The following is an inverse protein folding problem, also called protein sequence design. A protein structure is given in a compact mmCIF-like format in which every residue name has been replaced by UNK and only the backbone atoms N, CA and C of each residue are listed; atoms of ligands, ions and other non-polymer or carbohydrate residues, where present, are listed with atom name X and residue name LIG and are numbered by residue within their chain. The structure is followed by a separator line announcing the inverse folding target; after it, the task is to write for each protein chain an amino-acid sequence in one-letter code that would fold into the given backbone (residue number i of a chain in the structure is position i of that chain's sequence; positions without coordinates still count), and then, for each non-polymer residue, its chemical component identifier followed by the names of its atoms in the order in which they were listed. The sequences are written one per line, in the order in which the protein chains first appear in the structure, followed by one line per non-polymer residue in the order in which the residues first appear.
data_IF_111937413909
#
_entry.id   IF_111937413909
#
_cell.length_a   1.000
_cell.length_b   1.000
_cell.length_c   1.000
_cell.angle_alpha   90.00
_cell.angle_beta   90.00
_cell.angle_gamma   90.00
#
_symmetry.space_group_name_H-M   'P 1'
#
loop_
_entity.id
_entity.type
_entity.pdbx_description
1 polymer ?
#
# COMPACT_ATOMS: atom_id res chain seq x y z
N UNK A 1 6.86 20.63 -4.53
CA UNK A 1 6.24 19.88 -5.44
C UNK A 1 5.94 18.50 -5.48
N UNK A 2 4.96 18.25 -4.72
CA UNK A 2 4.86 16.88 -4.48
C UNK A 2 3.74 16.31 -5.71
N UNK A 3 2.92 17.09 -5.70
CA UNK A 3 1.11 16.93 -6.12
C UNK A 3 1.63 16.63 -7.91
N UNK A 4 2.55 17.58 -8.18
CA UNK A 4 2.84 17.51 -9.84
C UNK A 4 4.16 16.10 -10.31
N UNK A 5 4.16 15.85 -9.68
CA UNK A 5 5.48 14.56 -9.36
C UNK A 5 4.29 13.72 -10.00
N UNK A 6 2.82 13.27 -8.99
CA UNK A 6 2.28 12.33 -9.22
C UNK A 6 1.45 12.02 -9.94
N UNK A 7 0.90 13.52 -10.45
CA UNK A 7 0.22 13.93 -11.74
C UNK A 7 1.63 13.60 -13.05
N UNK A 8 2.02 13.39 -12.94
CA UNK A 8 3.09 12.93 -14.21
C UNK A 8 3.45 11.74 -14.10
N UNK A 9 3.56 10.45 -12.87
CA UNK A 9 3.40 9.36 -12.52
C UNK A 9 1.68 8.78 -13.54
N UNK A 10 1.08 9.34 -12.81
CA UNK A 10 -0.25 8.69 -13.01
C UNK A 10 -0.79 9.11 -14.80
N UNK A 11 -0.33 10.18 -15.33
CA UNK A 11 -0.22 10.42 -17.10
C UNK A 11 0.54 9.35 -17.53
N UNK A 12 1.96 8.91 -17.45
CA UNK A 12 2.75 8.40 -17.58
C UNK A 12 2.27 6.93 -17.35
N UNK A 13 1.44 6.25 -16.28
CA UNK A 13 1.12 5.25 -16.23
C UNK A 13 -0.20 4.79 -17.10
N UNK A 14 -0.71 5.71 -17.81
CA UNK A 14 -2.16 5.97 -18.63
C UNK A 14 -3.10 5.32 -17.40
N UNK A 15 -3.22 6.69 -16.37
CA UNK A 15 -4.70 6.42 -15.16
C UNK A 15 -5.18 7.84 -15.47
N UNK A 16 -4.93 8.70 -16.73
CA UNK A 16 -5.20 9.96 -17.18
C UNK A 16 -4.98 11.26 -16.09
N UNK A 17 -5.96 12.03 -16.25
CA UNK A 17 -5.68 13.87 -15.59
C UNK A 17 -6.00 14.00 -13.92
N UNK A 18 -6.69 12.73 -13.60
CA UNK A 18 -7.45 12.51 -12.41
C UNK A 18 -6.34 11.95 -11.52
N UNK A 19 -5.37 12.41 -11.21
CA UNK A 19 -4.29 11.66 -9.83
C UNK A 19 -5.03 11.73 -8.39
N UNK A 20 -5.72 12.74 -8.00
CA UNK A 20 -6.59 12.73 -6.48
C UNK A 20 -7.35 10.99 -6.51
N UNK A 21 -8.18 10.99 -7.67
CA UNK A 21 -9.09 9.61 -7.46
C UNK A 21 -8.09 8.23 -7.50
N UNK A 22 -6.99 8.23 -8.29
CA UNK A 22 -6.18 6.83 -8.25
C UNK A 22 -5.51 7.25 -6.57
N UNK A 23 -5.57 8.21 -5.91
CA UNK A 23 -4.74 8.33 -4.89
C UNK A 23 -5.92 8.04 -3.82
N UNK A 24 -7.28 8.26 -3.74
CA UNK A 24 -7.64 8.42 -2.86
C UNK A 24 -8.49 6.54 -3.30
N UNK A 25 -8.46 5.65 -4.33
CA UNK A 25 -8.79 4.72 -4.13
C UNK A 25 -7.39 3.44 -3.72
N UNK A 26 -6.22 3.62 -3.85
CA UNK A 26 -5.35 3.25 -2.82
C UNK A 26 -4.82 4.15 -1.42
N UNK A 27 -5.87 4.85 -0.71
CA UNK A 27 -5.52 4.89 0.44
C UNK A 27 -6.96 4.44 1.00
N UNK A 28 -7.42 3.63 0.37
CA UNK A 28 -8.34 2.55 0.96
C UNK A 28 -7.84 1.04 0.96
N UNK A 29 -6.64 0.93 0.55
CA UNK A 29 -5.79 -0.23 0.83
C UNK A 29 -5.34 -0.33 2.10
N UNK A 30 -6.20 -0.98 3.09
CA UNK A 30 -5.84 -1.22 4.99
C UNK A 30 -4.50 -2.29 5.38
N UNK A 31 -4.09 -1.90 6.13
CA UNK A 31 -3.21 -2.10 6.81
C UNK A 31 -3.21 -2.35 8.20
N UNK A 32 -3.24 -3.66 8.79
CA UNK A 32 -3.69 -4.21 9.80
C UNK A 32 -2.77 -4.43 11.11
N UNK A 33 -2.33 -4.26 12.06
CA UNK A 33 -1.57 -4.72 13.19
C UNK A 33 -1.47 -5.97 13.67
N UNK A 34 -0.88 -7.04 13.45
CA UNK A 34 -1.08 -8.75 13.99
C UNK A 34 0.10 -8.91 14.47
N UNK A 35 -0.41 -9.00 16.60
CA UNK A 35 0.46 -9.53 17.46
C UNK A 35 0.00 -10.65 17.40
N UNK A 36 0.81 -11.73 17.69
CA UNK A 36 1.02 -13.25 17.95
C UNK A 36 1.73 -13.19 19.69
N UNK A 37 1.10 -13.68 20.50
CA UNK A 37 1.12 -14.18 21.76
C UNK A 37 2.20 -15.74 21.60
N UNK A 38 3.11 -15.44 21.99
CA UNK A 38 4.38 -16.63 22.05
C UNK A 38 4.26 -17.58 23.27
N UNK A 39 4.29 -18.54 23.32
CA UNK A 39 4.47 -19.19 24.99
C UNK A 39 5.26 -18.83 25.90
N UNK A 40 6.73 -18.89 25.39
CA UNK A 40 7.79 -18.14 26.11
C UNK A 40 8.73 -17.38 25.19
N UNK A 41 8.47 -16.30 25.07
CA UNK A 41 9.03 -15.00 24.65
C UNK A 41 8.34 -13.96 23.97
N UNK A 42 9.21 -13.07 23.71
CA UNK A 42 8.28 -11.92 22.85
C UNK A 42 7.33 -11.73 22.00
N UNK A 43 6.64 -11.01 22.20
CA UNK A 43 5.06 -11.35 21.19
C UNK A 43 5.81 -10.84 19.72
N UNK A 44 5.18 -11.51 18.77
CA UNK A 44 5.52 -11.38 17.38
C UNK A 44 4.97 -10.17 16.29
N UNK A 45 5.16 -9.49 16.41
CA UNK A 45 4.35 -7.89 16.36
C UNK A 45 4.57 -7.98 14.23
N UNK A 46 3.54 -8.50 13.55
CA UNK A 46 3.63 -8.11 11.75
C UNK A 46 2.59 -7.26 11.26
N UNK A 47 2.99 -5.95 10.43
CA UNK A 47 1.82 -5.30 9.64
C UNK A 47 1.38 -6.04 8.21
N UNK A 48 0.15 -6.58 8.27
CA UNK A 48 -0.37 -6.94 7.22
C UNK A 48 -1.02 -6.02 6.61
N UNK A 49 -1.12 -6.14 5.04
CA UNK A 49 -2.02 -5.13 4.20
C UNK A 49 -3.07 -6.40 4.04
N UNK A 50 -4.36 -5.72 3.76
CA UNK A 50 -5.10 -6.16 3.00
C UNK A 50 -5.12 -6.84 1.66
N UNK A 51 -6.02 -7.93 0.93
CA UNK A 51 -5.86 -8.01 -0.22
C UNK A 51 -6.46 -6.97 -1.15
N UNK A 52 -6.02 -5.91 -1.87
CA UNK A 52 -6.25 -5.29 -2.60
C UNK A 52 -7.73 -5.91 -3.53
N UNK A 53 -8.63 -4.70 -4.00
CA UNK A 53 -9.35 -4.79 -5.05
C UNK A 53 -8.91 -5.01 -6.46
N UNK A 54 -9.27 -5.86 -6.93
CA UNK A 54 -8.95 -5.72 -8.34
C UNK A 54 -8.70 -4.97 -9.01
N UNK A 55 -9.63 -3.81 -9.20
CA UNK A 55 -8.75 -2.37 -9.24
C UNK A 55 -8.33 -1.61 -8.31
N UNK A 56 -7.94 -1.52 -7.34
CA UNK A 56 -6.73 -1.26 -6.47
C UNK A 56 -5.36 -2.32 -7.33
N UNK A 57 -5.20 -3.29 -7.27
CA UNK A 57 -4.21 -4.25 -7.80
C UNK A 57 -3.35 -3.60 -8.92
N UNK A 58 -4.64 -3.55 -10.33
CA UNK A 58 -4.67 -2.19 -11.97
C UNK A 58 -3.83 -1.51 -11.24
N UNK A 59 -4.43 -0.62 -10.27
CA UNK A 59 -3.86 0.78 -10.14
C UNK A 59 -2.30 0.81 -9.75
N UNK A 60 -2.06 -0.15 -8.81
CA UNK A 60 -0.49 -0.88 -8.08
C UNK A 60 0.01 -1.17 -8.86
N UNK A 61 0.44 -1.93 -10.34
CA UNK A 61 0.61 -2.79 -11.34
C UNK A 61 1.08 -1.74 -12.82
N UNK A 62 -0.06 -0.66 -12.42
CA UNK A 62 0.34 0.21 -13.83
C UNK A 62 1.39 1.43 -13.56
N UNK A 63 1.42 1.45 -11.70
CA UNK A 63 2.17 2.43 -11.31
C UNK A 63 3.62 1.77 -10.78
N UNK A 64 3.82 0.56 -10.96
CA UNK A 64 4.99 -0.12 -10.61
C UNK A 64 5.05 -0.40 -8.94
N UNK A 65 4.48 -0.36 -8.47
CA UNK A 65 4.58 -0.63 -6.47
C UNK A 65 3.80 -1.50 -6.31
N UNK A 66 5.00 -2.14 -5.82
CA UNK A 66 4.84 -3.97 -5.17
C UNK A 66 3.96 -3.97 -3.89
N UNK A 67 3.23 -4.07 -3.72
CA UNK A 67 2.41 -4.87 -2.68
C UNK A 67 3.55 -5.40 -1.54
N UNK A 68 3.90 -5.07 -0.12
CA UNK A 68 4.76 -5.43 0.48
C UNK A 68 4.36 -6.79 1.20
N UNK A 69 4.64 -8.22 1.23
CA UNK A 69 3.53 -8.87 1.87
C UNK A 69 3.58 -9.23 3.15
N UNK A 70 4.51 -8.86 4.02
CA UNK A 70 4.31 -8.47 5.62
C UNK A 70 5.41 -7.49 5.71
N UNK A 71 5.28 -6.55 7.00
CA UNK A 71 6.10 -5.62 7.12
C UNK A 71 6.61 -6.04 8.61
N UNK A 72 7.87 -6.44 9.00
CA UNK A 72 8.24 -7.05 10.48
C UNK A 72 8.21 -5.70 10.68
N UNK A 73 7.63 -4.95 11.74
CA UNK A 73 7.57 -3.77 13.14
C UNK A 73 8.88 -3.57 13.43
N UNK A 74 10.11 -3.74 13.43
CA UNK A 74 11.26 -3.30 14.47
C UNK A 74 10.63 -1.70 14.80
N UNK A 75 10.74 -1.98 16.32
CA UNK A 75 10.33 -0.82 17.36
C UNK A 75 11.51 -0.48 17.42
N UNK A 76 11.51 0.85 16.87
CA UNK A 76 12.74 2.15 16.86
C UNK A 76 12.33 2.67 18.63
#
# INVERSE_FOLDING_TARGET
MLWKTLSQLCEKAGLGSEPRRVLAELSDIRSMDVVLPTRTGPEIRTRCIFKPTDHQQILLEKLRLKRPSKIIQKNM
#
